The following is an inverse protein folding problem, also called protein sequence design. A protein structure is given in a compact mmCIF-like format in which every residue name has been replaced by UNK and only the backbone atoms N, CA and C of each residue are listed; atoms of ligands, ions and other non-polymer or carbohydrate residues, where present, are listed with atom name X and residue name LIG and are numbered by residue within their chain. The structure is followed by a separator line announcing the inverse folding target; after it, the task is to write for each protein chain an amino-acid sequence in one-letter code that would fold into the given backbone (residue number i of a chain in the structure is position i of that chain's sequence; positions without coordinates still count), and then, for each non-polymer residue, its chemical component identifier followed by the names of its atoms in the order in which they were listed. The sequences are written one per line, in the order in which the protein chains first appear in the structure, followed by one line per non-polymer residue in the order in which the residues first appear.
data_IF_343691225495
#
_entry.id   IF_343691225495
#
_cell.length_a   1.000
_cell.length_b   1.000
_cell.length_c   1.000
_cell.angle_alpha   90.00
_cell.angle_beta   90.00
_cell.angle_gamma   90.00
#
_symmetry.space_group_name_H-M   'P 1'
#
loop_
_entity.id
_entity.type
_entity.pdbx_description
1 polymer ?
#
# COMPACT_ATOMS: atom_id res chain seq x y z
N UNK A 1 -2.22 8.43 1.17
CA UNK A 1 -0.77 8.64 2.02
C UNK A 1 -1.43 8.37 3.16
N UNK A 2 -2.07 8.63 3.96
CA UNK A 2 -2.61 8.68 4.96
C UNK A 2 -2.76 7.27 5.59
N UNK A 3 -3.78 6.48 4.98
CA UNK A 3 -3.69 5.20 4.68
C UNK A 3 -2.23 4.40 5.10
N UNK A 4 -0.88 4.17 4.50
CA UNK A 4 0.02 3.75 4.54
C UNK A 4 1.16 4.23 5.64
N UNK A 5 1.04 5.75 6.10
CA UNK A 5 1.50 6.48 6.56
C UNK A 5 2.63 6.55 5.78
N UNK A 6 2.27 6.95 4.66
CA UNK A 6 3.69 7.40 3.49
C UNK A 6 3.86 9.13 3.80
N UNK A 7 5.16 9.58 3.56
CA UNK A 7 5.12 11.18 3.47
C UNK A 7 4.77 11.78 2.80
N UNK A 8 4.47 12.93 2.67
CA UNK A 8 4.22 13.75 2.07
C UNK A 8 5.26 14.48 1.62
N UNK A 9 5.50 15.15 0.01
CA UNK A 9 6.69 15.61 -0.02
C UNK A 9 7.13 16.80 0.79
N UNK A 10 6.32 17.76 1.02
CA UNK A 10 7.04 18.53 1.69
C UNK A 10 7.80 18.20 3.05
N UNK A 11 6.84 16.82 3.66
CA UNK A 11 8.01 16.08 4.71
C UNK A 11 9.12 15.69 4.03
N UNK A 12 9.36 14.68 2.84
CA UNK A 12 10.07 14.51 2.63
C UNK A 12 11.53 15.44 1.97
N UNK A 13 10.72 16.89 1.47
CA UNK A 13 11.93 17.88 1.53
C UNK A 13 12.57 18.52 2.82
N UNK A 14 11.68 18.14 4.24
CA UNK A 14 12.09 18.81 5.57
C UNK A 14 13.26 17.69 5.78
N UNK A 15 13.15 16.49 5.66
CA UNK A 15 14.52 15.26 5.34
C UNK A 15 15.57 15.20 4.77
N UNK A 16 15.55 16.52 3.57
CA UNK A 16 16.64 16.55 2.54
C UNK A 16 16.81 16.06 1.42
N UNK A 17 15.65 15.67 0.92
CA UNK A 17 14.78 15.01 0.04
C UNK A 17 14.81 16.03 -1.15
N UNK A 18 14.75 16.40 -2.15
CA UNK A 18 14.33 17.16 -2.88
C UNK A 18 13.88 16.47 -4.09
N UNK A 19 12.67 15.67 -4.68
CA UNK A 19 12.22 15.20 -6.02
C UNK A 19 11.69 15.93 -6.35
N UNK A 20 11.65 16.24 -7.78
CA UNK A 20 10.52 17.19 -8.61
C UNK A 20 8.67 15.72 -8.11
N UNK A 21 7.50 16.68 -8.19
CA UNK A 21 6.60 15.95 -8.18
C UNK A 21 6.32 14.89 -8.93
N UNK A 22 6.68 14.76 -10.50
CA UNK A 22 6.72 13.09 -11.48
C UNK A 22 7.17 12.60 -10.37
N UNK A 23 8.86 12.53 -10.54
CA UNK A 23 9.06 11.39 -9.24
C UNK A 23 8.70 11.39 -8.11
N UNK A 24 8.73 12.24 -7.56
CA UNK A 24 7.59 11.73 -6.00
C UNK A 24 6.58 10.93 -6.27
N UNK A 25 5.59 11.17 -7.00
CA UNK A 25 4.06 10.66 -7.67
C UNK A 25 4.50 9.15 -8.11
N UNK A 26 5.60 8.96 -9.26
CA UNK A 26 5.88 7.43 -9.17
C UNK A 26 6.41 6.39 -8.10
N UNK A 27 7.14 7.26 -7.35
CA UNK A 27 7.65 6.70 -5.87
C UNK A 27 6.85 5.60 -5.21
N UNK A 28 5.91 6.82 -4.94
CA UNK A 28 4.59 6.85 -3.87
C UNK A 28 3.98 5.62 -4.39
N UNK A 29 3.44 5.65 -5.96
CA UNK A 29 2.44 4.54 -5.97
C UNK A 29 3.42 3.42 -6.57
N UNK A 30 4.72 3.14 -6.66
CA UNK A 30 4.98 1.89 -6.56
C UNK A 30 5.32 1.30 -5.67
N UNK A 31 5.72 2.04 -4.37
CA UNK A 31 5.52 2.16 -2.54
C UNK A 31 4.75 1.43 -2.35
N UNK A 32 3.33 2.02 -2.42
CA UNK A 32 2.14 1.96 -2.07
C UNK A 32 1.88 0.23 -2.82
N UNK A 33 1.79 0.25 -4.26
CA UNK A 33 1.59 -1.05 -4.76
C UNK A 33 2.33 -2.02 -4.15
N UNK A 34 3.68 -2.03 -4.18
CA UNK A 34 3.95 -3.43 -3.26
C UNK A 34 3.33 -4.14 -2.32
N UNK A 35 2.49 -2.82 -1.37
CA UNK A 35 1.99 -3.18 -0.13
C UNK A 35 0.37 -4.09 -0.33
N UNK A 36 -0.19 -3.16 -1.25
CA UNK A 36 -1.38 -3.36 -1.66
C UNK A 36 -1.61 -4.51 -2.14
N UNK A 37 -0.43 -4.81 -3.20
CA UNK A 37 -0.67 -6.28 -4.19
C UNK A 37 -0.54 -7.55 -2.87
N UNK A 38 -0.64 -7.00 -1.70
CA UNK A 38 -0.81 -8.50 -0.88
C UNK A 38 -2.37 -8.33 -0.14
N UNK A 39 -2.60 -7.64 -0.73
CA UNK A 39 -4.23 -7.72 -0.57
C UNK A 39 -4.70 -7.78 -1.77
N UNK A 40 -4.39 -7.86 -2.76
CA UNK A 40 -5.00 -7.96 -4.20
C UNK A 40 -5.34 -5.99 -4.65
N UNK A 41 -5.15 -5.42 -4.18
CA UNK A 41 -5.42 -4.14 -4.43
C UNK A 41 -4.32 -3.45 -5.09
N UNK A 42 -4.45 -2.22 -6.18
CA UNK A 42 -3.71 -1.32 -6.44
C UNK A 42 -4.23 0.54 -6.83
N UNK A 43 -3.56 0.43 -6.54
CA UNK A 43 -3.63 2.28 -6.28
C UNK A 43 -3.18 3.01 -7.98
N UNK A 44 -4.26 3.36 -8.38
CA UNK A 44 -4.47 4.24 -10.02
C UNK A 44 -4.32 5.76 -9.79
N UNK A 45 -3.15 5.74 -9.78
CA UNK A 45 -2.67 7.40 -10.56
C UNK A 45 -4.40 8.41 -11.15
N UNK A 46 -4.95 9.11 -10.59
CA UNK A 46 -6.15 9.72 -10.89
C UNK A 46 -5.75 11.36 -11.73
N UNK A 47 -6.47 12.48 -12.49
CA UNK A 47 -5.98 13.49 -12.38
C UNK A 47 -5.60 14.30 -11.08
N UNK A 48 -4.82 15.18 -10.93
CA UNK A 48 -4.97 16.14 -10.25
C UNK A 48 -4.47 15.79 -8.70
N UNK A 49 -3.27 15.14 -8.39
CA UNK A 49 -2.66 14.42 -7.31
C UNK A 49 -3.90 13.60 -6.56
N UNK A 50 -4.71 12.88 -7.44
CA UNK A 50 -5.58 11.85 -6.37
C UNK A 50 -5.28 10.53 -6.96
N UNK A 51 -5.43 9.70 -6.42
CA UNK A 51 -4.78 8.39 -6.37
C UNK A 51 -6.80 7.38 -6.07
N UNK A 52 -6.97 6.80 -6.96
CA UNK A 52 -8.46 5.68 -7.29
C UNK A 52 -7.62 4.43 -6.38
N UNK A 53 -8.26 3.69 -5.90
CA UNK A 53 -7.96 2.26 -5.19
C UNK A 53 -8.72 1.37 -6.13
N UNK A 54 -8.39 0.18 -6.66
CA UNK A 54 -8.77 -1.09 -7.48
C UNK A 54 -8.18 -1.72 -7.26
N UNK A 55 -8.94 -3.26 -7.47
CA UNK A 55 -8.57 -4.34 -7.33
C UNK A 55 -7.33 -4.80 -8.39
N UNK A 56 -6.20 -5.37 -8.12
CA UNK A 56 -4.96 -5.71 -9.26
C UNK A 56 -5.60 -6.49 -10.56
N UNK A 57 -4.85 -6.10 -11.41
CA UNK A 57 -4.76 -6.66 -12.66
C UNK A 57 -5.04 -8.36 -12.68
N UNK A 58 -6.46 -8.04 -13.24
CA UNK A 58 -7.16 -10.09 -12.87
C UNK A 58 -7.82 -9.70 -12.26
N UNK A 59 -8.15 -9.48 -11.02
CA UNK A 59 -8.73 -10.05 -9.73
C UNK A 59 -10.13 -8.99 -9.95
N UNK A 60 -10.99 -9.32 -8.62
CA UNK A 60 -12.26 -8.75 -8.18
C UNK A 60 -12.31 -8.21 -6.87
N UNK A 61 -13.02 -7.22 -6.41
CA UNK A 61 -13.29 -7.05 -5.10
C UNK A 61 -13.24 -7.87 -3.97
N UNK A 62 -14.10 -9.15 -4.47
CA UNK A 62 -13.62 -10.04 -3.98
C UNK A 62 -12.64 -10.82 -3.37
N UNK A 63 -12.08 -10.75 -4.13
CA UNK A 63 -10.74 -11.46 -3.72
C UNK A 63 -9.76 -10.58 -2.57
N UNK A 64 -10.02 -9.23 -2.97
CA UNK A 64 -9.52 -7.84 -1.96
C UNK A 64 -10.37 -8.61 -0.49
N UNK A 65 -11.38 -8.37 -0.84
CA UNK A 65 -11.97 -9.01 0.50
C UNK A 65 -11.87 -10.63 1.22
N UNK A 66 -11.48 -11.56 0.37
CA UNK A 66 -10.86 -12.47 0.71
C UNK A 66 -9.50 -12.33 1.47
N UNK A 67 -8.83 -11.80 1.07
CA UNK A 67 -7.41 -11.26 1.62
C UNK A 67 -7.35 -10.61 2.83
N UNK A 68 -8.13 -9.35 2.69
CA UNK A 68 -8.53 -8.82 4.03
C UNK A 68 -8.70 -9.45 5.22
N UNK A 69 -9.81 -10.31 4.95
CA UNK A 69 -10.14 -11.37 5.60
C UNK A 69 -9.40 -12.02 6.16
N UNK A 70 -8.64 -12.71 5.54
CA UNK A 70 -7.86 -14.04 6.37
C UNK A 70 -6.51 -12.76 7.13
N UNK A 71 -5.96 -11.43 6.56
CA UNK A 71 -5.55 -10.20 7.70
C UNK A 71 -5.70 -10.12 9.02
N UNK A 72 -7.72 -10.21 8.70
CA UNK A 72 -8.02 -9.58 9.61
C UNK A 72 -8.32 -11.11 11.05
N UNK A 73 -8.17 -11.84 10.32
CA UNK A 73 -7.57 -13.42 11.09
C UNK A 73 -6.37 -13.33 12.06
N UNK A 74 -5.52 -13.12 10.62
CA UNK A 74 -4.36 -13.19 11.56
C UNK A 74 -3.76 -12.30 12.81
N UNK A 75 -4.79 -10.98 12.31
CA UNK A 75 -4.14 -10.04 13.37
C UNK A 75 -5.52 -10.31 14.33
N UNK A 76 -6.20 -10.85 14.70
CA UNK A 76 -7.21 -11.83 15.78
C UNK A 76 -6.37 -12.73 16.45
N UNK A 77 -5.44 -13.56 15.61
CA UNK A 77 -4.89 -14.56 16.43
C UNK A 77 -6.29 -15.72 16.23
N UNK A 78 -7.11 -15.44 15.30
CA UNK A 78 -8.32 -16.38 15.52
C UNK A 78 -9.44 -16.35 14.29
N UNK A 79 -10.22 -17.37 13.71
CA UNK A 79 -11.53 -17.28 12.59
C UNK A 79 -12.32 -15.87 13.29
N UNK A 80 -12.00 -14.93 12.36
CA UNK A 80 -13.13 -14.01 12.79
C UNK A 80 -13.79 -13.26 11.61
N UNK A 81 -13.07 -13.45 10.20
CA UNK A 81 -13.65 -13.68 9.05
C UNK A 81 -13.37 -15.33 8.39
N UNK A 82 -14.32 -16.12 8.15
CA UNK A 82 -14.17 -17.27 7.66
C UNK A 82 -14.06 -17.20 6.19
N UNK A 83 -14.44 -16.39 5.59
CA UNK A 83 -14.86 -16.29 4.05
C UNK A 83 -14.87 -14.85 3.13
N UNK A 84 -14.66 -14.80 2.31
CA UNK A 84 -14.88 -13.76 1.07
C UNK A 84 -16.40 -13.45 1.64
N UNK A 85 -17.78 -13.50 1.76
CA UNK A 85 -18.98 -13.32 2.04
C UNK A 85 -18.95 -12.92 4.02
N UNK A 86 -18.49 -13.72 4.28
CA UNK A 86 -18.43 -13.20 6.01
C UNK A 86 -17.96 -12.17 6.28
N UNK A 87 -16.66 -11.42 5.12
CA UNK A 87 -16.40 -10.05 4.93
C UNK A 87 -16.87 -8.94 4.65
N UNK A 88 -18.54 -8.91 4.01
CA UNK A 88 -19.41 -8.42 3.98
C UNK A 88 -20.24 -7.85 5.45
N UNK A 89 -20.07 -8.76 6.63
CA UNK A 89 -20.60 -8.31 8.13
C UNK A 89 -19.61 -7.84 8.90
N UNK A 90 -17.96 -7.87 8.23
CA UNK A 90 -16.79 -7.78 9.37
C UNK A 90 -16.77 -6.13 9.04
N UNK A 91 -16.93 -5.92 10.56
CA UNK A 91 -16.71 -4.28 10.87
C UNK A 91 -17.60 -3.74 10.10
N UNK A 92 -18.90 -4.17 9.71
CA UNK A 92 -20.18 -3.81 9.03
C UNK A 92 -20.85 -2.71 9.97
N UNK A 93 -21.51 -1.63 9.34
CA UNK A 93 -23.10 -1.30 10.11
C UNK A 93 -23.59 -1.66 9.87
N UNK A 94 -25.26 -1.55 11.23
CA UNK A 94 -26.80 -2.52 10.92
C UNK A 94 -27.09 -2.94 9.45
N UNK A 95 -27.16 -4.61 9.26
CA UNK A 95 -27.68 -4.51 8.12
C UNK A 95 -26.36 -4.85 7.10
N UNK A 96 -24.99 -5.09 7.44
CA UNK A 96 -24.16 -4.93 6.90
C UNK A 96 -23.65 -4.38 5.62
N UNK A 97 -22.42 -4.67 5.03
CA UNK A 97 -21.80 -3.95 3.54
C UNK A 97 -22.99 -4.47 2.28
N UNK A 98 -23.19 -3.42 1.59
CA UNK A 98 -23.88 -3.05 0.47
C UNK A 98 -23.19 -4.29 -0.59
N UNK A 99 -21.92 -4.46 -0.80
CA UNK A 99 -21.15 -5.07 -1.81
C UNK A 99 -19.52 -5.66 -1.12
N UNK A 100 -18.46 -5.94 -1.66
CA UNK A 100 -17.57 -6.23 -2.03
C UNK A 100 -16.38 -4.76 -1.56
N UNK A 101 -17.06 -4.18 -2.70
CA UNK A 101 -15.83 -3.03 -2.91
C UNK A 101 -16.22 -1.76 -1.22
N UNK A 102 -17.42 -1.87 -1.19
CA UNK A 102 -18.00 -0.83 0.58
C UNK A 102 -17.47 -1.32 1.19
N UNK A 103 -17.47 -2.94 1.42
CA UNK A 103 -16.83 -3.70 2.48
C UNK A 103 -15.37 -3.50 3.03
N UNK A 104 -14.20 -3.67 1.76
CA UNK A 104 -13.18 -3.91 1.22
C UNK A 104 -12.83 -2.12 1.75
N UNK A 105 -13.34 -1.12 1.28
CA UNK A 105 -13.25 0.26 1.37
C UNK A 105 -13.03 0.74 2.80
N UNK A 106 -14.38 0.26 3.15
CA UNK A 106 -14.82 0.20 4.88
C UNK A 106 -13.82 -0.32 5.55
N UNK A 107 -12.64 -1.03 5.38
CA UNK A 107 -11.74 -2.02 6.20
C UNK A 107 -10.57 -1.34 5.82
N UNK A 108 -10.29 -0.76 5.08
CA UNK A 108 -8.48 -0.39 4.30
C UNK A 108 -7.80 -0.68 5.85
N UNK A 109 -7.95 0.40 6.94
CA UNK A 109 -7.17 0.55 8.12
C UNK A 109 -6.44 -0.79 8.25
N UNK A 110 -7.20 -2.32 7.79
CA UNK A 110 -6.31 -3.81 8.41
C UNK A 110 -4.70 -3.32 7.87
N UNK A 111 -4.92 -2.31 6.55
CA UNK A 111 -3.41 -2.04 5.63
C UNK A 111 -2.50 -1.52 6.88
N UNK A 112 -2.87 -0.66 7.24
CA UNK A 112 -2.20 -0.10 8.70
C UNK A 112 -1.06 -1.25 9.35
N UNK A 113 -1.30 -1.67 9.83
CA UNK A 113 -0.89 -3.15 10.55
C UNK A 113 -0.36 -4.29 9.37
N UNK A 114 -0.47 -4.18 8.61
CA UNK A 114 0.13 -5.37 7.27
C UNK A 114 1.63 -5.49 6.80
N UNK A 115 2.17 -4.28 7.34
CA UNK A 115 3.59 -4.61 6.82
C UNK A 115 4.39 -4.98 8.18
N UNK A 116 3.82 -4.72 9.25
CA UNK A 116 4.57 -5.72 10.67
C UNK A 116 3.99 -6.98 10.15
N UNK A 117 2.83 -7.17 10.12
CA UNK A 117 2.11 -8.66 9.93
C UNK A 117 2.91 -9.84 8.80
N UNK A 118 3.27 -9.31 8.04
CA UNK A 118 3.86 -9.51 6.83
C UNK A 118 5.40 -9.67 6.58
N UNK A 119 6.08 -9.13 8.11
CA UNK A 119 7.32 -8.85 7.74
C UNK A 119 8.30 -7.89 6.80
N UNK A 120 7.33 -7.40 6.08
CA UNK A 120 7.34 -5.93 5.24
C UNK A 120 8.02 -5.06 5.37
N UNK A 121 8.88 -4.33 5.02
CA UNK A 121 9.50 -3.00 5.08
C UNK A 121 8.58 -2.14 5.56
N UNK A 122 9.03 -0.97 5.89
CA UNK A 122 7.94 0.02 6.56
C UNK A 122 7.70 0.95 5.89
N UNK A 123 6.51 1.31 5.07
CA UNK A 123 6.67 2.25 3.60
C UNK A 123 7.49 3.98 3.42
N UNK A 124 6.89 4.41 4.76
CA UNK A 124 7.69 5.59 5.07
C UNK A 124 9.23 5.67 5.19
N UNK A 125 9.96 4.38 5.12
CA UNK A 125 11.44 3.94 5.15
C UNK A 125 11.75 3.57 3.93
N UNK A 126 10.89 2.17 3.60
CA UNK A 126 10.96 2.11 1.74
C UNK A 126 11.19 3.31 0.89
N UNK A 127 10.04 3.99 0.89
CA UNK A 127 9.75 5.83 0.41
C UNK A 127 11.21 6.50 0.07
N UNK A 128 11.54 6.92 1.78
CA UNK A 128 12.74 7.90 1.84
C UNK A 128 13.83 6.82 1.45
N UNK A 129 14.25 5.68 1.30
CA UNK A 129 15.00 5.04 0.66
C UNK A 129 15.20 4.68 -0.66
N UNK A 130 14.17 4.58 -1.28
CA UNK A 130 13.65 4.45 -2.67
C UNK A 130 14.35 6.08 -3.33
N UNK A 131 13.78 7.06 -2.85
CA UNK A 131 14.10 8.35 -3.19
C UNK A 131 15.68 9.37 -3.36
N UNK A 132 16.37 8.53 -1.94
CA UNK A 132 17.88 8.95 -1.55
C UNK A 132 18.76 8.24 -2.47
N UNK A 133 18.22 6.83 -3.27
CA UNK A 133 18.76 6.31 -3.76
C UNK A 133 18.57 6.85 -5.37
N UNK A 134 17.85 7.53 -5.93
CA UNK A 134 17.44 8.43 -7.06
C UNK A 134 17.82 9.64 -6.83
N UNK A 135 18.19 10.21 -6.11
CA UNK A 135 18.78 11.45 -5.71
C UNK A 135 20.33 11.41 -6.09
N UNK A 136 21.29 10.33 -4.87
CA UNK A 136 22.48 9.97 -5.75
C UNK A 136 22.66 9.77 -6.76
N UNK A 137 21.56 9.32 -7.59
CA UNK A 137 21.83 8.58 -9.06
C UNK A 137 22.84 7.24 -8.70
N UNK A 138 23.07 6.33 -10.31
CA UNK A 138 24.21 5.94 -9.91
C UNK A 138 25.11 6.41 -9.73
N UNK A 139 25.87 5.37 -8.74
CA UNK A 139 27.17 5.68 -7.92
C UNK A 139 27.73 4.82 -9.34
N UNK A 140 28.84 5.90 -9.90
CA UNK A 140 29.53 5.03 -10.96
C UNK A 140 30.36 4.04 -10.38
N UNK A 141 30.06 3.07 -11.05
CA UNK A 141 31.02 1.68 -11.08
C UNK A 141 31.82 2.31 -11.59
N UNK A 142 32.89 2.62 -10.74
CA UNK A 142 34.48 2.82 -11.20
C UNK A 142 34.86 1.62 -11.72
N UNK A 143 35.09 1.07 -12.41
CA UNK A 143 36.49 0.43 -13.26
C UNK A 143 37.12 -0.55 -12.21
N UNK A 144 36.62 -1.25 -11.82
CA UNK A 144 37.14 -2.46 -11.35
C UNK A 144 38.16 -3.74 -12.64
N UNK A 145 38.38 -3.00 -13.34
CA UNK A 145 39.07 -3.58 -14.62
C UNK A 145 40.23 -2.57 -14.63
N UNK A 146 41.09 -2.18 -13.94
CA UNK A 146 42.20 -1.94 -14.48
C UNK A 146 43.31 -2.89 -13.15
N UNK A 147 43.52 -3.32 -12.81
CA UNK A 147 45.02 -3.72 -13.29
C UNK A 147 45.64 -4.97 -12.93
#
# INVERSE_FOLDING_TARGET
MELLELPTRGEVQKEGLNPDIETYRKVVIKVANAILGAVQLILLPTEEDEYELAPAAGGEWRDAAFHLGYYANLKAGSVVVDSSKAFLRYNAPEGGWPDFRAAVLGNLSLLRSLPEALHLNQPRATLLKALELIQKGPEKLEVLTAT
#
